data_IF_284190594063
#
_entry.id   IF_284190594063
#
_cell.length_a   1.000
_cell.length_b   1.000
_cell.length_c   1.000
_cell.angle_alpha   90.00
_cell.angle_beta   90.00
_cell.angle_gamma   90.00
#
_symmetry.space_group_name_H-M   'P 1'
#
loop_
_entity.id
_entity.type
_entity.pdbx_description
1 polymer ?
#
# COMPACT_ATOMS: atom_id res chain seq x y z
N UNK A 1 8.94 -30.40 -7.73
CA UNK A 1 10.31 -31.13 -8.09
C UNK A 1 10.33 -30.14 -9.53
N UNK A 2 11.56 -29.97 -8.99
CA UNK A 2 12.02 -28.72 -10.47
C UNK A 2 12.99 -29.41 -11.47
N UNK A 3 12.24 -29.25 -12.77
CA UNK A 3 13.94 -29.13 -13.35
C UNK A 3 13.63 -27.75 -14.50
N UNK A 4 14.57 -26.80 -14.28
CA UNK A 4 15.90 -27.12 -14.47
C UNK A 4 16.09 -26.33 -16.49
N UNK A 5 16.46 -25.13 -16.91
CA UNK A 5 16.81 -24.96 -17.97
C UNK A 5 16.23 -24.89 -20.06
N UNK A 6 16.89 -23.72 -20.10
CA UNK A 6 17.35 -23.57 -21.83
C UNK A 6 17.27 -22.11 -21.79
N UNK A 7 17.81 -21.29 -21.66
CA UNK A 7 19.46 -20.26 -22.67
C UNK A 7 18.44 -19.98 -23.99
N UNK A 8 19.15 -18.38 -24.04
CA UNK A 8 18.97 -17.97 -25.13
C UNK A 8 20.04 -16.76 -25.32
N UNK A 9 21.11 -16.99 -25.87
CA UNK A 9 22.03 -15.80 -25.92
C UNK A 9 21.72 -15.49 -26.98
N UNK A 10 21.68 -13.81 -27.40
CA UNK A 10 21.64 -13.03 -28.16
C UNK A 10 22.75 -12.40 -28.65
N UNK A 11 24.14 -12.50 -28.84
CA UNK A 11 25.04 -11.65 -29.52
C UNK A 11 24.63 -11.22 -30.48
N UNK A 12 24.92 -9.76 -30.28
CA UNK A 12 24.18 -8.39 -31.46
C UNK A 12 25.63 -7.54 -31.53
N UNK A 13 26.78 -8.40 -32.64
CA UNK A 13 27.78 -7.61 -32.79
C UNK A 13 27.51 -5.88 -33.38
N UNK A 14 27.76 -5.18 -32.83
CA UNK A 14 28.64 -3.82 -33.98
C UNK A 14 29.56 -2.90 -33.26
N UNK A 15 30.93 -3.23 -34.16
CA UNK A 15 31.69 -2.70 -33.25
C UNK A 15 32.70 -1.59 -34.77
N UNK A 16 32.70 -0.22 -34.48
CA UNK A 16 33.71 0.14 -35.19
C UNK A 16 33.54 1.86 -34.38
N UNK A 17 34.86 2.85 -34.47
CA UNK A 17 35.92 3.26 -33.40
C UNK A 17 36.02 4.37 -33.28
N UNK A 18 36.70 4.75 -32.30
CA UNK A 18 37.61 6.14 -31.76
C UNK A 18 36.57 7.41 -31.70
N UNK A 19 36.37 7.92 -31.05
CA UNK A 19 36.17 9.04 -30.44
C UNK A 19 37.32 9.90 -29.24
N UNK A 20 38.35 10.39 -29.64
CA UNK A 20 39.00 10.67 -28.60
C UNK A 20 38.58 11.90 -27.79
N UNK A 21 37.55 11.54 -27.00
CA UNK A 21 37.66 12.70 -25.88
C UNK A 21 38.62 12.53 -24.97
N UNK A 22 39.35 13.63 -24.44
CA UNK A 22 40.04 13.61 -23.11
C UNK A 22 38.75 13.94 -22.26
N UNK A 23 38.04 12.86 -21.26
CA UNK A 23 37.36 13.12 -20.38
C UNK A 23 38.27 13.12 -19.01
N UNK A 24 38.19 14.10 -17.99
CA UNK A 24 38.01 13.78 -16.36
C UNK A 24 37.98 12.60 -16.39
N UNK A 25 38.93 12.06 -15.62
CA UNK A 25 38.74 10.46 -15.24
C UNK A 25 37.37 10.42 -13.74
N UNK A 26 36.51 10.56 -13.95
CA UNK A 26 35.75 10.23 -12.58
C UNK A 26 35.47 9.24 -12.23
N UNK A 27 36.49 9.09 -11.11
CA UNK A 27 36.13 8.19 -10.38
C UNK A 27 35.30 8.68 -8.94
N UNK A 28 33.79 8.23 -10.09
CA UNK A 28 33.00 8.50 -9.52
C UNK A 28 32.27 6.86 -8.47
N UNK A 29 32.72 6.78 -7.71
CA UNK A 29 32.27 5.74 -6.57
C UNK A 29 30.56 5.38 -6.73
N UNK A 30 30.47 4.29 -7.15
CA UNK A 30 28.81 3.42 -7.04
C UNK A 30 28.55 3.84 -5.77
N UNK A 31 28.32 5.01 -4.82
CA UNK A 31 28.27 4.86 -3.52
C UNK A 31 26.57 6.13 -3.32
N UNK A 32 26.39 6.77 -4.15
CA UNK A 32 25.08 7.26 -4.50
C UNK A 32 23.58 6.67 -4.13
N UNK A 33 23.89 5.48 -4.60
CA UNK A 33 22.15 4.08 -4.60
C UNK A 33 21.97 4.01 -3.14
N UNK A 34 23.39 4.11 -2.01
CA UNK A 34 22.94 3.64 -0.88
C UNK A 34 22.18 4.67 0.08
N UNK A 35 22.56 5.93 -0.47
CA UNK A 35 21.87 7.22 0.72
C UNK A 35 20.14 7.59 0.32
N UNK A 36 20.09 7.29 -1.28
CA UNK A 36 18.39 7.24 -1.65
C UNK A 36 17.75 6.06 -0.84
N UNK A 37 18.59 4.79 -0.75
CA UNK A 37 17.61 3.47 -0.44
C UNK A 37 17.22 3.77 0.81
N UNK A 38 17.97 3.87 1.79
CA UNK A 38 18.05 4.57 3.39
C UNK A 38 16.48 5.58 3.70
N UNK A 39 16.71 6.98 2.56
CA UNK A 39 15.79 8.18 2.88
C UNK A 39 14.56 7.90 2.79
N UNK A 40 14.13 6.85 1.48
CA UNK A 40 13.12 6.12 1.12
C UNK A 40 12.77 5.26 2.48
N UNK A 41 13.18 4.52 3.00
CA UNK A 41 13.15 3.40 4.00
C UNK A 41 12.35 4.08 4.96
N UNK A 42 13.09 5.23 5.65
CA UNK A 42 12.50 6.19 7.07
C UNK A 42 11.31 6.80 6.40
N UNK A 43 11.03 7.49 5.13
CA UNK A 43 9.96 7.95 4.61
C UNK A 43 8.57 7.04 5.10
N UNK A 44 9.38 5.54 3.59
CA UNK A 44 7.99 5.09 4.16
C UNK A 44 7.56 4.19 5.80
N UNK A 45 8.33 4.06 6.88
CA UNK A 45 8.27 4.48 8.08
C UNK A 45 7.60 5.20 9.25
N UNK A 46 7.49 6.37 8.32
CA UNK A 46 6.91 7.40 9.04
C UNK A 46 5.55 7.48 8.35
N UNK A 47 5.64 7.21 7.13
CA UNK A 47 4.11 6.77 6.34
C UNK A 47 3.60 6.11 7.22
N UNK A 48 3.90 4.83 7.77
CA UNK A 48 3.38 3.67 8.40
C UNK A 48 3.08 3.49 9.44
N UNK A 49 4.00 4.55 10.45
CA UNK A 49 3.16 4.86 11.91
C UNK A 49 2.31 6.32 11.65
N UNK A 50 2.08 6.87 10.68
CA UNK A 50 0.93 8.07 10.66
C UNK A 50 -0.21 7.01 10.28
N UNK A 51 -0.31 6.15 9.45
CA UNK A 51 -1.59 4.78 9.34
C UNK A 51 -1.68 4.38 10.27
N UNK A 52 -1.08 4.34 11.47
CA UNK A 52 -1.46 3.24 12.49
C UNK A 52 -1.94 3.91 13.60
N UNK A 53 -1.13 5.65 13.96
CA UNK A 53 -1.80 6.23 14.62
C UNK A 53 -3.24 6.59 14.37
N UNK A 54 -3.67 6.78 12.77
CA UNK A 54 -5.12 7.13 12.49
C UNK A 54 -5.99 5.93 12.45
N UNK A 55 -5.77 4.41 12.44
CA UNK A 55 -5.98 3.53 12.48
C UNK A 55 -6.15 2.69 13.96
N UNK A 56 -5.25 3.22 15.20
CA UNK A 56 -5.86 3.18 16.40
C UNK A 56 -7.06 3.91 17.21
N UNK A 57 -7.15 5.26 16.37
CA UNK A 57 -7.97 6.17 16.70
C UNK A 57 -9.79 5.77 15.47
N UNK A 58 -9.33 5.18 14.43
CA UNK A 58 -10.49 4.33 13.94
C UNK A 58 -10.95 3.40 14.23
N UNK A 59 -10.19 2.23 15.15
CA UNK A 59 -10.01 0.81 15.68
C UNK A 59 -9.98 0.03 14.57
N UNK A 60 -9.22 0.22 13.38
CA UNK A 60 -8.69 -0.31 12.15
C UNK A 60 -8.21 -1.90 12.73
N UNK A 61 -8.68 -2.36 13.20
CA UNK A 61 -7.69 -3.97 13.74
C UNK A 61 -6.89 -4.47 12.80
N UNK A 62 -7.63 -4.52 11.33
CA UNK A 62 -6.56 -4.93 10.47
C UNK A 62 -5.14 -4.45 10.24
N UNK A 63 -5.30 -3.50 9.71
CA UNK A 63 -4.02 -2.23 9.96
C UNK A 63 -3.20 -2.01 10.88
N UNK A 64 -3.69 -2.03 11.90
CA UNK A 64 -2.93 -2.19 13.56
C UNK A 64 -2.51 -3.34 13.19
N UNK A 65 -2.77 -4.41 12.99
CA UNK A 65 -1.83 -5.73 13.08
C UNK A 65 -0.59 -5.81 12.40
N UNK A 66 -1.29 -5.53 10.86
CA UNK A 66 -0.36 -5.51 10.14
C UNK A 66 1.06 -4.18 9.99
N UNK A 67 0.14 -2.87 10.81
CA UNK A 67 1.67 -2.23 10.65
C UNK A 67 2.43 -2.10 11.58
N UNK A 68 1.78 -2.93 12.74
CA UNK A 68 3.16 -3.40 13.91
C UNK A 68 3.81 -4.18 13.62
N UNK A 69 3.40 -5.30 13.13
CA UNK A 69 4.08 -6.01 12.50
C UNK A 69 5.46 -6.30 11.46
N UNK A 70 4.98 -4.96 10.60
CA UNK A 70 6.09 -4.42 9.89
C UNK A 70 6.97 -3.81 10.60
N UNK A 71 6.13 -2.74 11.13
CA UNK A 71 7.43 -1.92 11.98
C UNK A 71 8.46 -2.82 13.04
N UNK A 72 8.13 -3.98 13.48
CA UNK A 72 8.55 -4.77 14.12
C UNK A 72 9.50 -5.23 13.39
N UNK A 73 8.95 -5.99 12.12
CA UNK A 73 10.38 -6.47 11.08
C UNK A 73 11.47 -5.32 10.66
N UNK A 74 10.98 -4.26 10.60
CA UNK A 74 12.39 -3.38 10.46
C UNK A 74 12.49 -3.43 9.06
N UNK A 75 12.04 -4.08 8.20
CA UNK A 75 12.05 -4.72 6.48
C UNK A 75 11.49 -3.67 5.57
N UNK A 76 12.82 -2.80 5.08
CA UNK A 76 12.39 -1.61 4.18
C UNK A 76 11.48 -2.16 2.56
N UNK A 77 11.83 -3.13 2.50
CA UNK A 77 10.79 -3.81 0.80
C UNK A 77 9.26 -4.38 1.29
N UNK A 78 9.07 -4.87 2.55
CA UNK A 78 8.01 -5.37 2.84
C UNK A 78 7.28 -3.83 3.38
N UNK A 79 7.61 -2.99 4.20
CA UNK A 79 6.71 -1.70 4.11
C UNK A 79 6.23 -1.34 3.38
N UNK A 80 7.30 -1.05 2.04
CA UNK A 80 7.13 -0.39 0.68
C UNK A 80 5.74 -1.31 -0.25
N UNK A 81 6.04 -2.71 0.00
CA UNK A 81 5.46 -3.17 -1.08
C UNK A 81 3.48 -3.36 -0.18
N UNK A 82 3.61 -3.13 1.31
CA UNK A 82 2.18 -2.95 1.83
C UNK A 82 1.77 -1.82 1.61
N UNK A 83 2.68 -0.60 1.81
CA UNK A 83 2.26 0.94 1.49
C UNK A 83 1.45 0.86 0.17
N UNK A 84 2.23 0.29 -1.07
CA UNK A 84 1.82 -0.11 -2.57
C UNK A 84 0.37 -0.71 -2.78
N UNK A 85 0.54 -1.67 -1.83
CA UNK A 85 -1.06 -3.12 -1.87
C UNK A 85 -1.52 -3.36 -0.61
N UNK A 86 -0.95 -3.53 0.39
CA UNK A 86 -1.09 -4.05 1.50
C UNK A 86 -2.22 -3.48 2.23
N UNK A 87 -2.11 -2.15 2.22
CA UNK A 87 -2.63 -1.63 3.08
C UNK A 87 -4.30 -0.77 2.68
N UNK A 88 -4.11 -1.06 1.02
CA UNK A 88 -5.64 -0.63 0.51
C UNK A 88 -6.76 -2.19 0.92
N UNK A 89 -6.01 -3.19 1.00
CA UNK A 89 -6.83 -4.66 1.24
C UNK A 89 -6.93 -5.06 2.44
N UNK A 90 -6.09 -3.88 3.64
CA UNK A 90 -6.25 -4.09 4.96
C UNK A 90 -7.54 -2.68 5.51
N UNK A 91 -7.63 -2.11 5.08
CA UNK A 91 -8.01 -0.97 5.06
C UNK A 91 -9.74 -0.93 4.43
N UNK A 92 -9.67 -1.86 3.36
CA UNK A 92 -11.04 -2.22 2.83
C UNK A 92 -11.98 -3.27 3.67
N UNK A 93 -10.92 -4.29 4.60
CA UNK A 93 -11.31 -5.13 5.41
C UNK A 93 -11.97 -4.51 6.80
N UNK A 94 -11.09 -3.50 7.24
CA UNK A 94 -11.65 -2.46 8.13
C UNK A 94 -12.88 -1.89 8.03
N UNK A 95 -12.65 -1.29 6.38
CA UNK A 95 -13.73 -0.72 6.44
C UNK A 95 -15.26 -1.05 6.68
N UNK A 96 -15.25 -2.18 5.82
CA UNK A 96 -16.67 -3.14 5.63
C UNK A 96 -16.67 -3.57 7.13
N UNK A 97 -15.85 -3.77 7.79
CA UNK A 97 -16.16 -4.38 9.45
C UNK A 97 -16.69 -3.12 10.40
N UNK A 98 -16.49 -1.79 9.62
CA UNK A 98 -17.30 -0.34 10.51
C UNK A 98 -18.35 -0.31 9.93
N UNK A 99 -18.82 -0.30 8.08
CA UNK A 99 -20.29 -1.02 8.07
C UNK A 99 -20.79 -1.49 8.40
N UNK A 100 -20.38 -2.77 8.66
CA UNK A 100 -21.60 -3.81 9.17
C UNK A 100 -22.10 -3.63 10.35
N UNK A 101 -20.92 -2.80 11.49
CA UNK A 101 -20.96 -2.77 12.56
C UNK A 101 -22.00 -1.58 12.84
N UNK A 102 -22.29 -0.87 12.14
CA UNK A 102 -23.23 -0.12 12.01
C UNK A 102 -24.96 -0.39 11.98
N UNK A 103 -24.95 -1.57 11.51
CA UNK A 103 -26.35 -2.38 11.31
C UNK A 103 -26.74 -2.99 13.15
N UNK A 104 -25.39 -3.00 13.68
CA UNK A 104 -25.82 -3.57 15.11
C UNK A 104 -26.58 -2.46 15.76
N UNK A 105 -26.49 -0.93 15.81
CA UNK A 105 -27.37 0.11 15.97
C UNK A 105 -28.56 -0.14 15.93
N UNK A 106 -29.27 -0.38 17.44
CA UNK A 106 -30.78 -0.82 16.99
C UNK A 106 -31.44 0.69 16.53
N UNK A 107 -31.06 1.85 15.99
CA UNK A 107 -31.69 2.75 15.94
C UNK A 107 -31.12 3.67 14.41
N UNK A 108 -31.12 2.27 13.78
CA UNK A 108 -30.53 2.69 12.50
C UNK A 108 -31.70 2.84 11.82
N UNK A 109 -31.70 3.72 10.78
CA UNK A 109 -32.76 4.24 10.01
C UNK A 109 -33.17 3.35 8.52
N UNK A 110 -34.38 2.99 8.60
CA UNK A 110 -34.46 2.06 7.01
C UNK A 110 -33.54 2.29 6.21
N UNK A 111 -33.60 3.88 5.47
CA UNK A 111 -32.65 4.26 4.60
C UNK A 111 -31.23 3.62 5.14
N UNK A 112 -30.73 4.11 5.66
CA UNK A 112 -29.13 4.21 6.11
C UNK A 112 -29.31 2.23 5.99
N UNK A 113 -30.00 1.53 6.29
CA UNK A 113 -30.25 0.01 6.34
C UNK A 113 -29.45 -0.12 5.00
N UNK A 114 -30.48 -0.11 4.58
CA UNK A 114 -30.41 -0.33 2.94
C UNK A 114 -29.13 0.21 2.36
N UNK A 115 -28.88 1.59 2.34
CA UNK A 115 -27.73 1.99 1.64
C UNK A 115 -26.42 1.18 2.54
N UNK A 116 -26.49 0.72 3.36
CA UNK A 116 -25.22 0.16 3.75
C UNK A 116 -25.15 -1.55 2.94
N UNK A 117 -26.68 -2.27 3.32
CA UNK A 117 -26.48 -3.62 2.55
C UNK A 117 -26.15 -3.56 0.76
N UNK A 118 -26.52 -2.42 0.64
CA UNK A 118 -26.33 -2.00 -1.11
C UNK A 118 -24.33 -1.89 -1.43
N UNK A 119 -23.89 -0.90 -0.28
CA UNK A 119 -22.56 -0.83 -0.32
C UNK A 119 -21.92 -2.19 0.24
N UNK A 120 -22.47 -3.28 0.52
CA UNK A 120 -21.69 -4.76 1.18
C UNK A 120 -21.74 -5.52 0.22
N UNK A 121 -23.13 -5.46 -0.54
CA UNK A 121 -23.46 -5.89 -2.02
C UNK A 121 -22.08 -5.75 -3.02
N UNK A 122 -21.81 -4.38 -2.92
CA UNK A 122 -21.01 -4.34 -3.73
C UNK A 122 -19.44 -4.67 -3.64
N UNK A 123 -19.45 -4.30 -2.21
CA UNK A 123 -17.97 -4.82 -1.65
C UNK A 123 -16.33 -4.26 -2.60
N UNK A 124 -16.25 -3.37 -3.50
CA UNK A 124 -15.47 -2.76 -3.84
C UNK A 124 -15.27 -1.88 -2.60
N UNK A 125 -13.48 -1.59 -2.36
CA UNK A 125 -12.68 -0.87 -1.71
C UNK A 125 -13.20 0.50 -1.67
N UNK A 126 -13.49 1.40 -2.81
CA UNK A 126 -13.59 2.40 -3.16
C UNK A 126 -15.07 2.85 -2.70
N UNK A 127 -16.21 2.25 -2.92
CA UNK A 127 -17.51 2.50 -2.53
C UNK A 127 -17.56 1.75 -0.65
N UNK A 128 -16.69 0.59 -0.22
CA UNK A 128 -16.67 0.80 1.09
C UNK A 128 -16.35 2.17 1.74
N UNK A 129 -14.72 3.06 0.69
CA UNK A 129 -14.23 4.17 1.50
C UNK A 129 -15.36 5.18 1.27
N UNK A 130 -15.84 5.40 -0.06
CA UNK A 130 -16.79 6.69 -0.18
C UNK A 130 -17.82 6.15 0.93
N UNK A 131 -18.62 4.91 1.50
CA UNK A 131 -19.85 5.12 1.99
C UNK A 131 -19.78 5.60 3.65
N UNK A 132 -17.78 5.06 4.26
CA UNK A 132 -17.51 5.33 5.68
C UNK A 132 -16.87 7.30 5.54
N UNK A 133 -16.86 7.51 4.50
CA UNK A 133 -16.55 9.12 4.82
C UNK A 133 -17.47 10.05 3.99
N UNK A 134 -18.39 9.81 3.10
CA UNK A 134 -19.40 10.70 2.96
C UNK A 134 -20.82 9.85 2.75
N UNK A 135 -21.21 8.87 2.53
CA UNK A 135 -22.55 8.31 1.64
C UNK A 135 -23.19 7.82 2.95
N UNK A 136 -22.66 7.87 4.35
CA UNK A 136 -23.53 7.61 5.44
C UNK A 136 -24.29 9.16 5.86
N UNK A 137 -23.92 10.45 4.77
CA UNK A 137 -24.19 11.29 5.69
C UNK A 137 -25.00 11.64 4.56
N UNK A 138 -25.15 11.28 3.40
CA UNK A 138 -26.55 11.54 2.33
C UNK A 138 -27.23 10.89 2.42
N UNK A 139 -27.46 9.95 3.07
CA UNK A 139 -28.47 8.88 3.10
C UNK A 139 -29.92 9.59 4.59
N UNK A 140 -29.17 10.72 5.22
CA UNK A 140 -30.63 11.26 6.05
C UNK A 140 -30.38 12.21 5.32
N UNK A 141 -29.84 13.09 4.64
CA UNK A 141 -29.83 14.79 4.09
C UNK A 141 -31.18 15.23 2.80
#
# INVERSE_FOLDING_TARGET
MRPTRVALLVVATALTPALLFTAPAFAGGSAASATTTTVAAEDDRVASARILHVARQNNDKRVIEEANKLLESDSPDELRAWLDTGYRLAQAEDDAVYIVRMLTNPNISDALRAAINATLDDGSPETLRYFREVGQYEVDG
#
